data_IF_622239004355
#
_entry.id   IF_622239004355
#
_cell.length_a   1.000
_cell.length_b   1.000
_cell.length_c   1.000
_cell.angle_alpha   90.00
_cell.angle_beta   90.00
_cell.angle_gamma   90.00
#
_symmetry.space_group_name_H-M   'P 1'
#
loop_
_entity.id
_entity.type
_entity.pdbx_description
1 polymer ?
#
# COMPACT_ATOMS: atom_id res chain seq x y z
N UNK A 1 -30.07 33.79 -7.17
CA UNK A 1 -31.19 32.50 -7.02
C UNK A 1 -30.81 31.30 -8.11
N UNK A 2 -29.67 30.72 -7.81
CA UNK A 2 -29.75 29.40 -8.51
C UNK A 2 -29.17 28.25 -7.80
N UNK A 3 -30.10 27.77 -7.61
CA UNK A 3 -29.93 26.34 -6.67
C UNK A 3 -29.19 25.01 -7.62
N UNK A 4 -27.87 24.79 -7.05
CA UNK A 4 -27.27 23.76 -7.64
C UNK A 4 -27.77 22.66 -6.63
N UNK A 5 -28.59 21.98 -8.23
CA UNK A 5 -29.22 20.91 -7.62
C UNK A 5 -27.51 19.73 -7.44
N UNK A 6 -27.42 19.27 -6.27
CA UNK A 6 -26.75 18.38 -5.87
C UNK A 6 -26.96 17.34 -6.68
N UNK A 7 -26.56 17.11 -7.79
CA UNK A 7 -26.91 15.54 -8.22
C UNK A 7 -26.42 14.07 -7.15
N UNK A 8 -27.41 13.76 -6.02
CA UNK A 8 -27.22 13.19 -5.41
C UNK A 8 -26.66 11.71 -6.31
N UNK A 9 -25.64 11.73 -6.59
CA UNK A 9 -24.62 10.28 -7.44
C UNK A 9 -25.43 8.73 -6.74
N UNK A 10 -26.27 8.10 -7.17
CA UNK A 10 -25.93 6.59 -6.17
C UNK A 10 -25.14 6.20 -6.45
N UNK A 11 -24.26 5.58 -5.07
CA UNK A 11 -22.69 4.94 -4.86
C UNK A 11 -23.27 3.41 -5.02
N UNK A 12 -22.27 3.09 -5.34
CA UNK A 12 -22.89 1.29 -5.67
C UNK A 12 -23.10 0.54 -4.59
N UNK A 13 -22.56 1.25 -3.01
CA UNK A 13 -23.15 0.45 -2.03
C UNK A 13 -24.69 1.11 -1.14
N UNK A 14 -25.22 1.71 -2.42
CA UNK A 14 -26.72 2.00 -2.07
C UNK A 14 -27.14 1.17 -3.37
N UNK A 15 -27.63 0.77 -4.62
CA UNK A 15 -27.93 -0.33 -4.70
C UNK A 15 -28.30 -1.26 -4.04
N UNK A 16 -29.39 -1.94 -4.87
CA UNK A 16 -29.88 -2.92 -3.91
C UNK A 16 -28.40 -4.68 -4.08
N UNK A 17 -28.61 -5.45 -2.65
CA UNK A 17 -27.87 -6.17 -2.41
C UNK A 17 -27.48 -7.66 -4.17
N UNK A 18 -28.26 -7.41 -4.11
CA UNK A 18 -28.46 -8.45 -5.73
C UNK A 18 -27.99 -7.78 -6.35
N UNK A 19 -28.18 -6.65 -6.77
CA UNK A 19 -27.46 -6.17 -8.00
C UNK A 19 -26.05 -5.57 -7.70
N UNK A 20 -25.46 -4.98 -6.22
CA UNK A 20 -24.16 -5.11 -5.90
C UNK A 20 -23.68 -6.70 -6.59
N UNK A 21 -24.20 -7.61 -6.03
CA UNK A 21 -23.41 -9.14 -5.78
C UNK A 21 -23.50 -9.73 -7.79
N UNK A 22 -24.11 -8.97 -8.82
CA UNK A 22 -24.26 -9.03 -10.04
C UNK A 22 -23.06 -8.22 -10.66
N UNK A 23 -23.28 -7.22 -10.00
CA UNK A 23 -22.09 -6.81 -10.71
C UNK A 23 -20.64 -6.75 -10.32
N UNK A 24 -20.41 -7.47 -8.71
CA UNK A 24 -19.30 -7.87 -8.38
C UNK A 24 -19.16 -9.42 -9.50
N UNK A 25 -19.65 -10.15 -9.38
CA UNK A 25 -19.91 -11.49 -10.25
C UNK A 25 -19.29 -11.32 -11.78
N UNK A 26 -19.94 -10.54 -12.39
CA UNK A 26 -19.65 -9.39 -13.76
C UNK A 26 -18.08 -9.68 -14.02
N UNK A 27 -17.57 -8.75 -12.93
CA UNK A 27 -16.01 -8.21 -13.25
C UNK A 27 -15.80 -9.10 -12.64
N UNK A 28 -15.67 -10.36 -12.09
CA UNK A 28 -15.40 -11.28 -11.32
C UNK A 28 -14.97 -12.22 -12.41
N UNK A 29 -15.88 -12.90 -13.36
CA UNK A 29 -16.22 -13.55 -14.39
C UNK A 29 -14.83 -12.63 -15.73
N UNK A 30 -14.97 -11.37 -15.98
CA UNK A 30 -14.25 -10.64 -16.39
C UNK A 30 -12.70 -10.78 -16.26
N UNK A 31 -12.66 -10.29 -15.09
CA UNK A 31 -11.25 -9.88 -14.53
C UNK A 31 -10.18 -11.63 -14.33
N UNK A 32 -11.26 -12.60 -14.15
CA UNK A 32 -10.20 -13.35 -12.99
C UNK A 32 -9.54 -13.30 -11.58
N UNK A 33 -10.58 -12.12 -11.05
CA UNK A 33 -10.49 -11.83 -9.55
C UNK A 33 -11.51 -12.47 -8.85
N UNK A 34 -11.56 -13.19 -7.65
CA UNK A 34 -12.01 -13.70 -6.47
C UNK A 34 -13.53 -12.13 -6.70
N UNK A 35 -14.86 -12.74 -6.21
CA UNK A 35 -15.46 -11.60 -5.60
C UNK A 35 -15.72 -10.60 -5.06
N UNK A 36 -14.83 -11.55 -3.52
CA UNK A 36 -14.59 -10.46 -2.48
C UNK A 36 -13.40 -9.49 -2.69
N UNK A 37 -12.43 -9.72 -3.35
CA UNK A 37 -11.71 -8.86 -4.15
C UNK A 37 -12.08 -7.63 -4.88
N UNK A 38 -12.91 -7.58 -5.62
CA UNK A 38 -13.75 -6.30 -6.15
C UNK A 38 -14.29 -5.79 -4.63
N UNK A 39 -14.88 -6.53 -4.41
CA UNK A 39 -15.68 -5.76 -3.52
C UNK A 39 -14.46 -5.15 -2.56
N UNK A 40 -13.57 -5.64 -1.72
CA UNK A 40 -12.51 -4.82 -1.16
C UNK A 40 -11.91 -3.95 -2.31
N UNK A 41 -11.55 -4.38 -3.16
CA UNK A 41 -11.34 -3.18 -3.64
C UNK A 41 -12.07 -1.98 -4.08
N UNK A 42 -13.37 -1.59 -3.95
CA UNK A 42 -14.13 -0.86 -3.97
C UNK A 42 -13.76 0.11 -2.22
N UNK A 43 -14.10 -0.99 -1.88
CA UNK A 43 -13.80 -0.13 -0.03
C UNK A 43 -12.31 0.51 0.13
N UNK A 44 -10.99 -0.07 -0.73
CA UNK A 44 -10.09 0.41 -0.60
C UNK A 44 -10.16 2.27 -1.50
N UNK A 45 -10.77 1.66 -2.65
CA UNK A 45 -10.82 2.70 -3.29
C UNK A 45 -11.54 3.85 -2.35
N UNK A 46 -12.96 4.00 -1.90
CA UNK A 46 -13.47 4.87 -0.71
C UNK A 46 -12.75 5.24 -0.19
N UNK A 47 -11.84 4.57 0.55
CA UNK A 47 -11.12 4.87 1.85
C UNK A 47 -9.87 5.48 1.56
N UNK A 48 -8.96 5.38 0.64
CA UNK A 48 -8.37 6.41 -0.66
C UNK A 48 -8.66 7.44 -0.99
N UNK A 49 -9.82 7.26 -1.65
CA UNK A 49 -10.61 9.08 -1.93
C UNK A 49 -10.98 9.65 -0.36
N UNK A 50 -11.30 8.92 0.77
CA UNK A 50 -11.70 10.06 1.74
C UNK A 50 -10.09 10.50 2.31
N UNK A 51 -8.91 10.01 2.76
CA UNK A 51 -7.64 10.33 2.91
C UNK A 51 -7.23 11.37 1.99
N UNK A 52 -7.30 11.04 0.69
CA UNK A 52 -6.82 12.52 0.14
C UNK A 52 -8.05 13.34 0.18
N UNK A 53 -9.27 13.22 0.02
CA UNK A 53 -9.96 14.62 0.69
C UNK A 53 -10.17 15.41 2.23
N UNK A 54 -9.39 14.99 2.76
CA UNK A 54 -8.52 15.56 3.85
C UNK A 54 -7.79 17.00 4.15
N UNK A 55 -8.15 17.61 5.06
CA UNK A 55 -7.81 18.79 5.24
C UNK A 55 -6.26 18.96 4.79
N UNK A 56 -5.42 17.74 5.36
CA UNK A 56 -3.73 17.77 5.31
C UNK A 56 -3.42 16.81 4.03
N UNK A 57 -4.38 16.48 3.49
CA UNK A 57 -4.04 15.45 1.91
C UNK A 57 -2.37 15.68 1.48
N UNK A 58 -2.43 16.98 0.97
CA UNK A 58 -0.78 17.50 0.78
C UNK A 58 0.22 16.97 1.48
N UNK A 59 0.05 16.66 3.22
CA UNK A 59 1.08 15.63 3.63
C UNK A 59 0.90 14.26 3.66
N UNK A 60 0.36 13.65 2.92
CA UNK A 60 0.38 12.17 3.25
C UNK A 60 1.05 12.22 1.31
N UNK A 61 1.74 11.09 1.75
CA UNK A 61 1.66 9.94 0.39
C UNK A 61 1.19 8.27 0.27
N UNK A 62 0.80 8.29 -1.04
CA UNK A 62 0.54 6.78 -0.96
C UNK A 62 1.29 6.02 -1.53
N UNK A 63 2.00 4.48 -0.89
CA UNK A 63 2.82 4.04 -1.20
C UNK A 63 2.90 2.35 -1.08
N UNK A 64 3.32 1.87 -1.25
CA UNK A 64 3.63 -0.01 -0.80
C UNK A 64 3.02 -0.34 -1.77
N UNK A 65 2.46 -2.11 -2.33
CA UNK A 65 2.32 -2.83 -3.06
C UNK A 65 1.14 -2.36 -3.34
N UNK A 66 -0.41 -1.75 -2.93
CA UNK A 66 -1.28 -1.64 -2.96
C UNK A 66 -0.87 -0.09 -3.90
N UNK A 67 -0.74 0.51 -4.14
CA UNK A 67 -0.18 2.14 -4.84
C UNK A 67 0.72 1.60 -6.01
N UNK A 68 1.49 0.17 -6.33
CA UNK A 68 1.95 -0.29 -7.22
C UNK A 68 1.09 -0.48 -7.84
N UNK A 69 -0.03 -1.32 -7.70
CA UNK A 69 -1.13 -2.40 -8.22
C UNK A 69 -2.02 -0.53 -8.81
N UNK A 70 -2.48 0.11 -7.91
CA UNK A 70 -3.43 1.09 -8.56
C UNK A 70 -2.77 2.41 -9.21
N UNK A 71 -1.92 2.39 -8.61
CA UNK A 71 -1.43 3.89 -9.45
C UNK A 71 -0.42 3.65 -10.54
N UNK A 72 0.11 2.55 -10.59
CA UNK A 72 1.20 1.94 -11.54
C UNK A 72 0.69 0.75 -12.49
N UNK A 73 0.08 0.49 -12.17
CA UNK A 73 -0.24 -1.20 -13.09
C UNK A 73 0.89 -1.98 -13.21
N UNK A 74 1.83 -1.82 -12.11
CA UNK A 74 3.49 -2.58 -12.12
C UNK A 74 3.21 -3.79 -11.50
N UNK A 75 2.15 -4.72 -10.82
CA UNK A 75 1.65 -5.83 -10.41
C UNK A 75 0.82 -6.33 -10.61
N UNK A 76 0.42 -7.64 -10.93
CA UNK A 76 -0.77 -8.34 -10.86
C UNK A 76 -1.27 -9.27 -9.84
N UNK A 77 -0.81 -8.62 -8.33
CA UNK A 77 -1.71 -9.27 -7.12
C UNK A 77 -2.12 -8.38 -6.55
N UNK A 78 -3.05 -9.45 -5.89
CA UNK A 78 -4.01 -8.44 -4.80
C UNK A 78 -3.77 -7.88 -3.56
N UNK A 79 -3.55 -6.99 -3.67
CA UNK A 79 -2.66 -5.82 -2.31
C UNK A 79 -3.75 -5.15 -1.14
N UNK A 80 -4.07 -5.17 -0.25
CA UNK A 80 -5.09 -5.10 0.21
C UNK A 80 -5.26 -3.82 1.69
N UNK A 81 -4.15 -3.80 1.63
CA UNK A 81 -3.29 -2.65 2.87
C UNK A 81 -2.84 -1.07 2.23
N UNK A 82 -3.54 -0.11 2.73
CA UNK A 82 -2.91 0.97 2.59
C UNK A 82 -1.73 1.68 3.31
N UNK A 83 -0.79 1.30 2.55
CA UNK A 83 0.10 2.24 3.41
C UNK A 83 0.38 3.67 2.78
N UNK A 84 0.48 4.34 4.05
CA UNK A 84 0.58 5.86 4.14
C UNK A 84 1.93 6.53 4.47
N UNK A 85 2.83 7.09 3.70
CA UNK A 85 3.71 8.03 4.50
C UNK A 85 3.10 9.42 5.15
N UNK A 86 3.31 9.80 6.36
CA UNK A 86 2.26 11.04 6.59
C UNK A 86 4.07 11.83 7.33
N UNK A 87 4.06 13.49 6.48
CA UNK A 87 5.12 14.31 7.05
C UNK A 87 5.19 14.34 8.34
N UNK A 88 6.79 14.40 8.56
CA UNK A 88 6.84 14.86 9.83
C UNK A 88 7.24 16.14 10.11
N UNK A 89 7.27 17.13 8.92
CA UNK A 89 7.20 18.16 8.71
C UNK A 89 5.78 18.89 9.51
N UNK A 90 4.89 18.07 8.87
CA UNK A 90 3.45 18.19 9.32
C UNK A 90 2.96 17.99 10.97
N UNK A 91 3.72 16.45 11.59
CA UNK A 91 3.66 16.84 12.73
C UNK A 91 4.96 17.43 13.79
N UNK A 92 5.25 18.70 13.22
CA UNK A 92 6.18 19.67 13.56
C UNK A 92 7.93 19.64 13.49
N UNK A 93 8.06 18.10 13.27
CA UNK A 93 9.54 17.87 13.18
C UNK A 93 10.44 18.36 11.97
N UNK A 94 10.62 19.58 11.98
CA UNK A 94 11.49 19.94 10.64
C UNK A 94 13.00 19.89 10.67
N UNK A 95 13.69 19.88 9.87
CA UNK A 95 15.08 20.04 9.52
C UNK A 95 15.83 18.23 10.14
N UNK A 96 16.97 18.76 10.64
CA UNK A 96 18.00 17.35 11.17
C UNK A 96 17.20 16.92 12.28
N UNK A 97 16.80 15.96 12.86
CA UNK A 97 16.60 15.01 13.74
C UNK A 97 17.53 13.98 14.44
N UNK A 98 17.87 14.11 15.93
CA UNK A 98 18.48 13.03 16.91
C UNK A 98 18.14 11.94 16.84
N UNK A 99 18.62 10.79 17.13
CA UNK A 99 18.46 9.68 17.42
C UNK A 99 17.08 9.45 17.52
N UNK A 100 17.08 9.99 19.09
CA UNK A 100 16.55 9.87 20.29
C UNK A 100 14.49 10.81 19.26
N UNK A 101 15.06 11.97 18.94
CA UNK A 101 13.60 12.32 18.36
C UNK A 101 13.04 11.93 17.11
N UNK A 102 13.75 10.91 16.69
CA UNK A 102 12.90 10.13 15.76
C UNK A 102 12.50 8.78 16.24
N UNK A 103 13.35 8.08 17.03
CA UNK A 103 13.28 6.80 17.68
C UNK A 103 12.38 6.95 19.05
N UNK A 104 11.63 7.87 19.09
CA UNK A 104 10.62 8.13 20.30
C UNK A 104 9.74 9.17 19.97
N UNK A 105 9.96 10.79 20.14
CA UNK A 105 9.35 11.72 19.87
C UNK A 105 8.87 11.64 18.28
N UNK A 106 8.65 11.50 17.39
CA UNK A 106 8.27 11.33 16.06
C UNK A 106 7.36 10.38 16.29
N UNK A 107 7.57 9.55 16.23
CA UNK A 107 6.53 8.23 16.84
C UNK A 107 5.49 8.40 17.58
N UNK A 108 5.66 8.81 18.21
CA UNK A 108 4.51 9.19 19.72
C UNK A 108 3.64 10.36 18.99
N UNK A 109 4.49 11.21 18.33
CA UNK A 109 3.87 12.12 17.98
C UNK A 109 2.48 11.65 16.53
N UNK A 110 2.90 11.06 15.94
CA UNK A 110 2.33 10.49 14.67
C UNK A 110 1.29 9.04 15.29
N UNK A 111 1.38 8.25 15.68
CA UNK A 111 0.75 7.51 16.61
C UNK A 111 -0.16 8.22 17.36
N UNK A 112 -0.39 9.22 18.47
CA UNK A 112 -1.05 10.38 18.97
C UNK A 112 -1.75 11.25 17.87
N UNK A 113 -1.35 11.73 16.66
CA UNK A 113 -2.01 12.07 15.88
C UNK A 113 -3.23 11.36 15.07
N UNK A 114 -2.84 9.69 14.94
CA UNK A 114 -3.62 9.19 14.22
C UNK A 114 -4.53 8.30 14.76
N UNK A 115 -4.85 8.02 16.04
CA UNK A 115 -5.43 7.46 17.41
C UNK A 115 -6.43 9.17 17.24
N UNK A 116 -5.90 10.36 18.25
CA UNK A 116 -6.22 11.17 18.80
C UNK A 116 -7.73 12.17 17.50
N UNK A 117 -6.61 11.93 16.52
CA UNK A 117 -7.06 13.02 15.22
C UNK A 117 -7.85 12.45 14.23
N UNK A 118 -6.62 11.61 12.99
CA UNK A 118 -6.87 11.23 11.86
C UNK A 118 -7.92 10.02 11.98
N UNK A 119 -8.44 9.18 12.57
CA UNK A 119 -9.49 8.01 12.83
C UNK A 119 -10.91 8.96 13.05
N UNK A 120 -10.74 9.98 13.09
CA UNK A 120 -12.00 10.41 13.03
C UNK A 120 -12.03 11.35 11.87
N UNK A 121 -11.25 11.61 11.73
CA UNK A 121 -11.54 12.48 10.34
C UNK A 121 -11.50 11.36 9.07
N UNK A 122 -11.13 10.70 9.05
CA UNK A 122 -11.03 9.69 8.31
C UNK A 122 -12.51 8.49 7.90
N UNK A 123 -13.11 8.73 9.16
CA UNK A 123 -14.86 8.18 9.52
C UNK A 123 -15.50 9.26 8.78
N UNK A 124 -15.26 10.46 9.82
CA UNK A 124 -16.03 11.90 9.10
C UNK A 124 -16.13 11.80 7.49
N UNK A 125 -15.05 11.56 6.75
CA UNK A 125 -14.56 11.88 5.30
C UNK A 125 -15.52 10.93 4.31
N UNK A 126 -15.71 9.54 5.47
CA UNK A 126 -16.42 8.74 4.27
C UNK A 126 -17.54 8.73 4.56
N UNK A 127 -18.17 9.25 5.60
CA UNK A 127 -19.53 9.43 5.67
C UNK A 127 -20.00 10.73 4.58
N UNK A 128 -19.03 12.01 4.64
CA UNK A 128 -19.32 13.08 4.10
C UNK A 128 -19.18 12.80 2.05
N UNK A 129 -18.30 11.37 2.04
CA UNK A 129 -18.62 11.03 0.53
C UNK A 129 -19.46 10.06 -0.04
N UNK A 130 -20.76 10.40 1.32
CA UNK A 130 -22.02 9.75 1.15
C UNK A 130 -21.83 7.85 1.46
N UNK A 131 -21.10 7.09 2.40
CA UNK A 131 -21.06 6.46 3.17
C UNK A 131 -21.62 6.03 3.93
N UNK A 132 -23.59 5.20 4.26
CA UNK A 132 -24.01 5.42 5.54
C UNK A 132 -22.74 4.67 6.78
N UNK A 133 -22.87 5.55 7.84
CA UNK A 133 -22.56 5.64 8.93
C UNK A 133 -22.55 4.49 9.48
N UNK A 134 -23.39 3.34 9.32
CA UNK A 134 -23.88 2.23 9.79
C UNK A 134 -23.37 1.04 8.53
N UNK A 135 -22.86 0.71 7.97
CA UNK A 135 -22.12 -0.03 6.67
C UNK A 135 -21.00 -0.17 7.20
N UNK A 136 -20.03 0.93 7.60
CA UNK A 136 -19.05 0.14 8.46
C UNK A 136 -18.36 1.06 9.75
N UNK A 137 -16.81 0.22 10.50
CA UNK A 137 -16.41 0.71 11.98
C UNK A 137 -15.14 1.28 10.87
N UNK A 138 -14.60 2.73 12.28
CA UNK A 138 -12.96 2.78 12.08
C UNK A 138 -12.62 2.61 13.53
N UNK A 139 -11.44 1.78 13.61
CA UNK A 139 -10.68 1.64 14.59
C UNK A 139 -9.35 1.47 14.73
N UNK A 140 -8.61 1.76 15.42
CA UNK A 140 -7.42 1.86 15.97
C UNK A 140 -7.08 0.70 16.58
N UNK A 141 -5.48 0.18 15.61
CA UNK A 141 -5.35 -0.99 16.54
C UNK A 141 -4.61 -0.52 17.80
N UNK A 142 -5.07 -0.98 18.81
CA UNK A 142 -4.62 -0.80 20.20
C UNK A 142 -3.24 -2.08 20.47
N UNK A 143 -1.71 -1.52 20.36
CA UNK A 143 -0.78 -2.35 20.39
C UNK A 143 -0.46 -2.03 21.94
N UNK A 144 0.29 -3.25 22.35
CA UNK A 144 0.88 -2.81 24.49
C UNK A 144 1.81 -2.12 24.09
N UNK A 145 2.63 -1.76 22.71
CA UNK A 145 3.35 -0.87 22.65
C UNK A 145 3.27 0.72 22.05
N UNK A 146 3.16 1.44 23.00
CA UNK A 146 2.16 2.94 22.56
C UNK A 146 3.61 3.53 21.49
N UNK A 147 4.46 3.14 21.00
CA UNK A 147 5.25 3.88 19.62
C UNK A 147 5.42 2.98 19.11
N UNK A 148 4.32 1.87 18.40
CA UNK A 148 4.59 1.25 17.27
C UNK A 148 4.16 2.24 16.41
N UNK A 149 5.04 1.86 15.41
CA UNK A 149 5.10 2.92 14.13
C UNK A 149 5.56 1.36 12.68
N UNK A 150 4.68 1.66 11.76
CA UNK A 150 3.48 2.15 11.39
C UNK A 150 1.84 2.16 12.62
N UNK A 151 1.19 3.24 12.56
CA UNK A 151 0.16 3.09 13.32
C UNK A 151 -1.02 2.61 12.63
N UNK A 152 -2.04 1.92 13.06
CA UNK A 152 -2.63 1.23 12.46
C UNK A 152 -4.24 1.82 12.42
N UNK A 153 -5.01 2.16 11.26
CA UNK A 153 -6.20 2.56 11.42
C UNK A 153 -7.23 0.58 10.14
N UNK A 154 -8.16 0.31 11.17
CA UNK A 154 -9.15 -0.61 10.42
C UNK A 154 -10.57 -0.27 10.00
N UNK A 155 -10.97 -0.24 8.61
CA UNK A 155 -11.95 -0.03 8.80
C UNK A 155 -12.61 -1.57 8.49
N UNK A 156 -13.77 -1.61 9.41
CA UNK A 156 -14.22 -2.92 8.92
C UNK A 156 -15.72 -2.25 8.49
N UNK A 157 -16.27 -2.89 7.29
CA UNK A 157 -17.15 -3.44 6.48
C UNK A 157 -18.05 -4.37 6.26
N UNK A 158 -19.30 -3.83 6.01
CA UNK A 158 -20.45 -5.06 5.91
C UNK A 158 -20.28 -5.75 4.52
N UNK A 159 -19.66 -7.26 4.89
CA UNK A 159 -19.27 -7.79 3.09
C UNK A 159 -20.45 -8.35 2.80
N UNK A 160 -20.73 -8.27 1.34
CA UNK A 160 -21.54 -8.97 0.72
C UNK A 160 -21.49 -10.67 0.73
N UNK A 161 -20.15 -10.86 0.57
CA UNK A 161 -19.77 -12.44 0.87
C UNK A 161 -19.03 -12.93 2.07
N UNK A 162 -19.06 -14.15 2.15
CA UNK A 162 -18.69 -14.82 3.34
C UNK A 162 -16.91 -14.53 3.48
N UNK A 163 -16.63 -14.42 4.90
CA UNK A 163 -15.04 -14.12 5.16
C UNK A 163 -14.47 -15.45 4.17
N UNK A 164 -13.09 -15.04 3.47
CA UNK A 164 -12.55 -15.59 3.18
C UNK A 164 -11.43 -15.72 4.18
N UNK A 165 -10.48 -17.04 4.93
CA UNK A 165 -9.33 -17.00 5.48
C UNK A 165 -8.25 -15.96 5.08
N UNK A 166 -8.24 -15.98 3.75
CA UNK A 166 -7.38 -14.57 3.03
C UNK A 166 -7.84 -13.10 3.02
N UNK A 167 -9.01 -12.97 2.21
CA UNK A 167 -9.53 -11.44 2.12
C UNK A 167 -10.48 -11.61 3.64
N UNK A 168 -10.08 -10.50 4.40
CA UNK A 168 -10.86 -10.21 5.52
C UNK A 168 -11.81 -9.00 5.17
N UNK A 169 -12.90 -8.75 5.59
CA UNK A 169 -14.16 -7.93 5.57
C UNK A 169 -12.95 -6.07 6.28
N UNK A 170 -11.95 -6.09 6.01
CA UNK A 170 -11.48 -4.93 6.84
C UNK A 170 -9.93 -4.36 6.03
N UNK A 171 -9.92 -3.11 5.60
CA UNK A 171 -9.27 -2.37 5.11
C UNK A 171 -8.19 -1.56 6.38
N UNK A 172 -7.05 -2.01 5.98
CA UNK A 172 -5.63 -1.53 6.85
C UNK A 172 -5.35 -0.41 6.37
N UNK A 173 -5.28 0.32 6.75
CA UNK A 173 -4.23 1.65 6.83
C UNK A 173 -3.41 2.08 7.77
N UNK A 174 -2.27 1.43 7.21
CA UNK A 174 -1.00 1.47 7.87
C UNK A 174 0.20 3.01 7.72
N UNK A 175 -0.13 3.83 8.69
CA UNK A 175 0.00 5.25 8.95
C UNK A 175 2.16 5.24 9.70
N UNK A 176 2.80 5.86 8.95
CA UNK A 176 3.84 6.21 9.34
C UNK A 176 4.67 7.28 9.09
N UNK A 177 4.60 7.79 10.19
CA UNK A 177 5.57 9.51 10.34
C UNK A 177 7.27 9.30 10.31
N UNK A 178 7.69 8.52 9.90
CA UNK A 178 9.04 8.08 9.76
C UNK A 178 9.40 7.85 8.21
N UNK A 179 7.90 7.26 7.04
CA UNK A 179 8.34 7.20 5.55
C UNK A 179 8.77 8.38 5.15
N UNK A 180 9.35 8.34 4.10
CA UNK A 180 9.52 9.77 3.54
C UNK A 180 8.22 9.85 2.68
N UNK A 181 8.09 11.24 2.56
CA UNK A 181 6.95 11.45 1.41
C UNK A 181 7.69 11.81 -0.11
N UNK A 182 8.14 12.50 -0.01
CA UNK A 182 8.83 12.67 -1.53
C UNK A 182 9.87 11.32 -2.26
N UNK A 183 10.03 11.24 -3.38
CA UNK A 183 8.83 11.79 -4.49
C UNK A 183 7.89 10.88 -5.12
N UNK A 184 7.24 12.12 -4.93
CA UNK A 184 5.70 11.51 -5.28
C UNK A 184 5.51 12.21 -6.89
N UNK A 185 4.16 11.47 -7.26
CA UNK A 185 3.32 12.01 -8.22
C UNK A 185 1.53 11.74 -8.34
N UNK A 186 1.22 12.66 -8.94
CA UNK A 186 -0.48 12.71 -8.82
C UNK A 186 -0.92 11.77 -9.95
N UNK A 187 -1.60 11.05 -9.20
CA UNK A 187 -2.44 9.60 -10.00
C UNK A 187 -3.87 10.07 -9.95
N UNK A 188 -4.19 9.40 -11.17
CA UNK A 188 -5.94 9.01 -10.91
C UNK A 188 -6.32 7.87 -10.79
N UNK A 189 -6.91 7.44 -9.92
CA UNK A 189 -6.93 6.04 -9.71
C UNK A 189 -9.06 5.66 -9.85
N UNK A 190 -9.39 4.95 -9.61
CA UNK A 190 -11.07 4.32 -9.52
C UNK A 190 -10.97 3.62 -8.97
N UNK A 191 -11.98 2.44 -8.13
CA UNK A 191 -12.50 1.01 -8.24
C UNK A 191 -12.62 0.04 -9.79
N UNK A 192 -12.07 -0.58 -9.47
CA UNK A 192 -11.78 -1.84 -10.59
C UNK A 192 -13.52 -1.95 -10.94
N UNK A 193 -14.29 -1.83 -10.70
CA UNK A 193 -16.11 -2.48 -10.59
C UNK A 193 -16.69 -0.64 -11.41
N UNK A 194 -15.94 0.65 -11.30
CA UNK A 194 -16.31 1.74 -12.14
C UNK A 194 -15.63 1.81 -13.31
N UNK A 195 -14.27 0.90 -13.64
CA UNK A 195 -13.62 1.19 -14.63
C UNK A 195 -14.52 -0.04 -15.70
N UNK A 196 -15.21 -1.42 -15.69
CA UNK A 196 -16.29 -2.18 -16.03
C UNK A 196 -17.66 -1.80 -16.11
N UNK A 197 -18.10 -0.45 -15.25
CA UNK A 197 -19.52 -0.24 -15.35
C UNK A 197 -19.49 1.40 -15.68
N UNK A 198 -18.32 2.07 -16.62
CA UNK A 198 -18.06 3.37 -16.55
C UNK A 198 -19.50 4.20 -16.91
N UNK A 199 -20.16 3.25 -17.45
CA UNK A 199 -22.05 4.26 -18.02
C UNK A 199 -22.94 4.01 -17.06
N UNK A 200 -22.87 3.34 -16.15
CA UNK A 200 -24.01 3.35 -14.60
C UNK A 200 -24.20 4.48 -14.25
N UNK A 201 -25.30 4.60 -13.52
CA UNK A 201 -25.62 5.96 -12.50
C UNK A 201 -25.01 5.68 -11.27
N UNK A 202 -23.80 4.69 -10.83
CA UNK A 202 -23.26 4.41 -9.50
C UNK A 202 -21.84 4.19 -9.84
N UNK A 203 -21.70 4.53 -11.19
CA UNK A 203 -19.65 4.48 -11.44
C UNK A 203 -19.63 5.90 -10.96
N UNK A 204 -18.16 5.68 -10.44
CA UNK A 204 -17.65 7.41 -10.00
C UNK A 204 -16.52 7.46 -10.74
N UNK A 205 -16.27 9.12 -10.84
CA UNK A 205 -14.76 9.39 -11.56
C UNK A 205 -13.91 8.97 -11.43
N UNK A 206 -12.77 9.04 -11.48
CA UNK A 206 -11.40 8.71 -11.33
C UNK A 206 -10.80 10.30 -10.16
N UNK A 207 -10.28 10.08 -9.57
CA UNK A 207 -9.66 10.89 -8.89
C UNK A 207 -8.09 11.00 -7.96
N UNK A 208 -7.98 12.02 -7.86
CA UNK A 208 -6.41 11.79 -7.52
C UNK A 208 -5.65 11.46 -6.64
N UNK A 209 -4.73 11.14 -6.77
CA UNK A 209 -3.48 10.32 -5.08
C UNK A 209 -2.21 10.82 -5.19
N UNK A 210 -1.93 11.40 -4.20
CA UNK A 210 -0.27 11.51 -3.98
C UNK A 210 0.70 10.46 -3.68
N UNK A 211 1.01 9.96 -5.52
CA UNK A 211 1.56 8.41 -5.30
C UNK A 211 3.32 8.09 -5.21
N UNK A 212 3.40 7.83 -4.90
CA UNK A 212 5.27 7.66 -4.16
C UNK A 212 5.42 6.89 -5.82
N UNK A 213 6.73 7.39 -6.61
CA UNK A 213 7.06 6.85 -7.90
C UNK A 213 7.40 5.48 -7.50
N UNK A 214 7.28 4.73 -8.32
CA UNK A 214 8.46 2.98 -8.72
C UNK A 214 9.58 2.90 -8.48
N UNK A 215 10.52 4.25 -8.64
CA UNK A 215 11.55 3.71 -8.67
C UNK A 215 11.83 4.02 -6.77
N UNK A 216 11.57 4.68 -6.22
CA UNK A 216 11.41 4.72 -4.92
C UNK A 216 11.01 3.25 -4.36
N UNK A 217 9.99 3.03 -4.65
CA UNK A 217 9.31 1.59 -4.07
C UNK A 217 10.28 0.36 -4.38
N UNK A 218 10.57 0.48 -5.53
CA UNK A 218 11.92 -0.33 -5.98
C UNK A 218 12.87 -0.50 -5.38
N UNK A 219 14.00 0.59 -5.05
CA UNK A 219 14.78 0.82 -4.10
C UNK A 219 14.90 0.40 -2.43
N UNK A 220 13.53 0.65 -1.95
CA UNK A 220 12.57 0.48 -0.72
C UNK A 220 13.04 -0.87 -0.75
N UNK A 221 12.26 -1.55 -1.48
CA UNK A 221 12.51 -3.13 -1.37
C UNK A 221 13.80 -3.73 -1.86
N UNK A 222 14.38 -3.28 -2.85
CA UNK A 222 15.90 -3.46 -2.62
C UNK A 222 16.60 -3.63 -1.56
N UNK A 223 16.69 -2.46 -0.48
CA UNK A 223 17.51 -2.63 0.49
C UNK A 223 16.75 -3.17 1.62
N UNK A 224 15.00 -3.18 1.62
CA UNK A 224 14.38 -3.82 2.53
C UNK A 224 15.12 -5.44 2.67
N UNK A 225 14.96 -6.41 1.54
CA UNK A 225 15.56 -7.50 1.64
C UNK A 225 17.10 -7.50 1.49
N UNK A 226 18.20 -7.04 0.96
CA UNK A 226 19.20 -7.33 1.56
C UNK A 226 19.35 -6.92 3.07
N UNK A 227 18.71 -6.01 3.83
CA UNK A 227 19.02 -6.39 4.72
C UNK A 227 18.02 -7.31 5.84
N UNK A 228 17.13 -7.72 5.12
CA UNK A 228 16.56 -8.98 5.92
C UNK A 228 17.44 -10.14 5.49
N UNK A 229 17.96 -10.41 4.53
CA UNK A 229 18.84 -11.32 4.07
C UNK A 229 20.37 -11.34 5.06
N UNK A 230 20.78 -10.28 5.70
CA UNK A 230 21.81 -10.11 6.74
C UNK A 230 21.48 -9.92 8.19
N UNK A 231 20.16 -11.01 8.43
CA UNK A 231 19.87 -10.87 9.71
C UNK A 231 20.42 -12.24 10.03
N UNK A 232 20.24 -12.89 11.20
CA UNK A 232 20.63 -14.02 11.69
C UNK A 232 19.37 -14.75 12.07
N UNK A 233 18.31 -14.60 11.91
CA UNK A 233 17.11 -15.00 11.76
C UNK A 233 16.09 -14.08 10.51
N UNK A 234 15.91 -14.55 9.32
CA UNK A 234 15.14 -14.12 8.49
C UNK A 234 13.67 -14.49 8.31
N UNK A 235 12.97 -13.40 8.02
CA UNK A 235 11.54 -13.29 8.05
C UNK A 235 11.29 -14.36 6.43
N UNK A 236 10.29 -15.33 6.74
CA UNK A 236 10.07 -16.48 5.66
C UNK A 236 8.44 -15.90 5.62
N UNK A 237 7.30 -15.60 6.38
CA UNK A 237 6.04 -15.37 5.95
C UNK A 237 5.61 -13.69 5.50
N UNK A 238 4.88 -14.30 4.06
CA UNK A 238 4.69 -13.07 3.17
C UNK A 238 5.68 -12.13 2.74
N UNK A 239 6.85 -12.55 2.76
CA UNK A 239 7.91 -12.29 2.08
C UNK A 239 8.78 -12.54 0.70
N UNK A 240 8.01 -13.35 0.33
CA UNK A 240 8.37 -13.87 -1.24
C UNK A 240 7.76 -12.40 -2.24
N UNK A 241 6.38 -11.74 -1.65
CA UNK A 241 5.53 -10.68 -2.06
C UNK A 241 7.01 -9.70 -2.51
N UNK A 242 7.93 -9.35 -1.56
CA UNK A 242 8.73 -8.18 -2.13
C UNK A 242 9.50 -9.18 -3.62
N UNK A 243 9.82 -10.12 -3.82
CA UNK A 243 10.68 -11.05 -4.58
C UNK A 243 9.86 -10.69 -5.63
N UNK A 244 8.48 -11.27 -5.87
CA UNK A 244 7.47 -11.03 -7.06
C UNK A 244 7.22 -9.45 -7.70
N UNK A 245 7.36 -8.80 -6.61
CA UNK A 245 7.13 -6.82 -7.18
C UNK A 245 8.24 -6.34 -7.82
N UNK A 246 9.49 -6.71 -7.05
CA UNK A 246 10.67 -6.32 -7.73
C UNK A 246 10.89 -6.89 -9.22
N UNK A 247 10.58 -7.68 -9.25
CA UNK A 247 10.76 -9.05 -10.86
C UNK A 247 9.84 -8.14 -11.75
N UNK A 248 8.72 -8.31 -10.97
CA UNK A 248 7.39 -7.07 -11.90
C UNK A 248 8.12 -6.32 -12.45
N UNK A 249 8.68 -5.34 -11.41
CA UNK A 249 9.12 -3.96 -11.90
C UNK A 249 10.27 -4.09 -12.66
N UNK A 250 11.27 -5.00 -13.03
CA UNK A 250 12.39 -4.79 -13.71
C UNK A 250 11.69 -5.80 -15.07
N UNK A 251 10.70 -6.31 -14.97
CA UNK A 251 10.37 -6.33 -16.52
C UNK A 251 9.25 -5.50 -16.84
N UNK A 252 8.90 -4.73 -16.33
CA UNK A 252 8.12 -3.77 -17.26
C UNK A 252 8.38 -2.78 -18.39
N UNK A 253 7.62 -2.13 -19.30
CA UNK A 253 8.52 -1.86 -19.88
C UNK A 253 8.70 -0.41 -20.03
N UNK A 254 8.72 0.48 -18.53
CA UNK A 254 8.68 1.45 -18.34
C UNK A 254 10.50 1.53 -17.66
N UNK A 255 11.11 0.24 -17.95
CA UNK A 255 13.00 0.22 -17.04
C UNK A 255 12.53 1.09 -15.64
N UNK A 256 11.98 0.46 -14.90
CA UNK A 256 11.73 1.15 -13.70
C UNK A 256 13.06 0.86 -13.04
N UNK A 257 13.70 -0.43 -12.90
CA UNK A 257 15.19 -0.90 -12.40
C UNK A 257 15.87 0.31 -12.47
N UNK A 258 16.37 -0.19 -13.49
CA UNK A 258 17.45 0.67 -14.62
C UNK A 258 17.03 2.79 -14.53
N UNK A 259 15.94 2.61 -14.38
CA UNK A 259 15.75 4.23 -14.00
C UNK A 259 16.51 4.45 -12.21
N UNK A 260 15.26 3.58 -11.52
CA UNK A 260 15.98 3.23 -10.13
C UNK A 260 17.36 3.71 -9.87
N UNK A 261 18.20 2.56 -10.44
CA UNK A 261 19.60 2.57 -9.95
C UNK A 261 20.17 3.20 -10.72
N UNK A 262 20.22 4.09 -11.74
CA UNK A 262 21.04 4.88 -12.52
C UNK A 262 20.65 6.43 -11.70
N UNK A 263 19.38 6.37 -10.81
CA UNK A 263 19.51 7.44 -10.15
C UNK A 263 20.20 7.89 -8.87
N UNK A 264 21.49 8.36 -9.17
CA UNK A 264 22.37 8.24 -8.22
C UNK A 264 21.66 9.30 -6.84
N UNK A 265 20.86 10.18 -7.49
CA UNK A 265 20.28 11.61 -5.80
C UNK A 265 19.33 10.43 -5.06
N UNK A 266 18.47 10.06 -5.48
CA UNK A 266 17.41 8.92 -5.32
C UNK A 266 17.81 8.26 -4.56
N UNK A 267 18.81 7.03 -4.91
CA UNK A 267 19.61 6.03 -4.50
C UNK A 267 20.20 6.39 -3.12
N UNK A 268 21.18 7.62 -3.21
CA UNK A 268 21.76 8.19 -1.68
C UNK A 268 21.05 9.07 -0.96
N UNK A 269 19.35 9.46 -1.58
CA UNK A 269 18.56 9.88 -0.36
C UNK A 269 17.72 8.95 0.32
N UNK A 270 17.09 7.68 -0.38
CA UNK A 270 16.62 6.35 0.21
C UNK A 270 17.71 5.75 0.86
N UNK A 271 19.21 5.66 0.86
CA UNK A 271 20.34 5.08 1.73
C UNK A 271 20.07 5.72 2.92
N UNK A 272 20.64 6.75 2.77
CA UNK A 272 20.57 7.92 4.10
C UNK A 272 19.39 8.38 5.01
N UNK A 273 18.22 8.06 4.10
CA UNK A 273 17.03 7.96 5.04
C UNK A 273 16.60 6.71 5.91
N UNK A 274 17.02 5.48 5.15
CA UNK A 274 17.37 4.00 5.79
C UNK A 274 17.87 4.53 7.33
N UNK A 275 19.43 4.72 6.79
CA UNK A 275 19.91 4.65 8.03
C UNK A 275 19.65 5.73 9.24
N UNK A 276 19.27 6.47 8.77
CA UNK A 276 18.96 7.67 10.19
C UNK A 276 17.49 7.33 10.58
N UNK A 277 16.48 6.70 9.77
CA UNK A 277 14.94 6.83 10.47
C UNK A 277 14.92 4.67 10.19
N UNK A 278 15.34 3.79 9.73
CA UNK A 278 15.63 2.56 10.07
C UNK A 278 16.43 1.59 11.01
N UNK A 279 17.65 2.26 10.46
CA UNK A 279 18.68 2.16 11.47
C UNK A 279 18.94 0.44 11.92
N UNK A 280 18.59 -0.33 11.44
CA UNK A 280 19.14 -1.81 11.89
C UNK A 280 20.51 -2.02 12.68
N UNK A 281 20.77 -2.38 14.07
CA UNK A 281 21.58 -2.86 14.73
C UNK A 281 22.41 -3.65 14.19
N UNK A 282 23.92 -3.04 14.08
CA UNK A 282 24.58 -4.03 13.55
C UNK A 282 24.58 -4.20 11.89
N UNK A 283 24.01 -3.29 11.45
CA UNK A 283 23.89 -3.25 9.99
C UNK A 283 25.22 -2.12 9.65
N UNK A 284 25.90 -2.63 8.27
CA UNK A 284 26.82 -1.36 8.21
C UNK A 284 26.41 -0.66 7.00
N UNK A 285 25.48 0.28 6.82
CA UNK A 285 24.78 1.14 5.48
C UNK A 285 25.91 1.57 4.38
N UNK A 286 27.06 1.75 4.93
CA UNK A 286 28.24 2.56 4.15
C UNK A 286 28.76 1.25 2.99
N UNK A 287 28.19 -0.09 3.45
CA UNK A 287 28.00 -1.33 2.30
C UNK A 287 27.23 -1.20 1.44
N UNK A 288 26.38 -0.33 1.27
CA UNK A 288 25.01 -0.45 0.32
C UNK A 288 25.33 -0.06 -1.22
N UNK A 289 26.13 -0.72 -2.08
CA UNK A 289 26.69 -0.39 -2.94
C UNK A 289 25.79 -1.19 -3.95
N UNK A 290 25.60 -0.49 -5.50
CA UNK A 290 24.70 -1.89 -6.21
C UNK A 290 25.49 -2.96 -6.27
N UNK A 291 26.99 -3.53 -6.71
CA UNK A 291 27.39 -4.41 -6.31
C UNK A 291 27.13 -5.39 -5.81
N UNK A 292 27.30 -4.96 -4.22
CA UNK A 292 27.11 -5.49 -3.21
C UNK A 292 25.07 -6.43 -2.65
N UNK A 293 24.70 -6.00 -3.31
CA UNK A 293 23.73 -5.71 -2.91
C UNK A 293 23.16 -7.45 -3.08
N UNK A 294 22.00 -7.76 -1.73
CA UNK A 294 21.78 -9.14 -2.19
C UNK A 294 20.38 -9.30 -1.80
N UNK A 295 20.06 -9.34 -2.75
CA UNK A 295 18.42 -9.67 -2.89
C UNK A 295 17.63 -10.56 -3.46
N UNK A 296 18.60 -11.73 -3.05
CA UNK A 296 17.99 -13.45 -3.72
C UNK A 296 18.20 -14.19 -2.24
N UNK A 297 17.43 -14.91 -2.00
CA UNK A 297 17.59 -15.89 -0.80
C UNK A 297 18.88 -17.02 -0.97
N UNK A 298 19.27 -17.33 0.09
CA UNK A 298 20.52 -18.12 -0.44
C UNK A 298 19.84 -19.45 -0.26
N UNK A 299 20.76 -20.44 -0.26
CA UNK A 299 20.24 -22.02 -0.35
C UNK A 299 19.66 -22.60 0.19
N UNK A 300 19.75 -22.32 1.51
CA UNK A 300 18.97 -22.83 3.04
C UNK A 300 17.63 -22.57 3.43
N UNK A 301 17.45 -21.05 2.95
CA UNK A 301 15.89 -20.91 3.04
C UNK A 301 15.01 -20.48 1.71
N UNK A 302 16.00 -21.19 0.79
CA UNK A 302 15.21 -20.90 -0.86
C UNK A 302 14.04 -21.47 -0.74
N UNK A 303 13.90 -22.58 -0.80
CA UNK A 303 12.68 -23.51 -0.46
C UNK A 303 11.68 -23.59 0.84
N UNK A 304 11.72 -22.70 1.55
CA UNK A 304 10.62 -21.64 2.72
C UNK A 304 10.44 -20.29 1.80
N UNK A 305 11.13 -19.83 0.70
CA UNK A 305 10.46 -18.77 0.49
C UNK A 305 9.85 -19.15 -0.99
N UNK A 306 10.50 -20.37 -1.05
CA UNK A 306 9.33 -20.90 -2.71
C UNK A 306 8.11 -21.45 -1.84
N UNK A 307 8.00 -21.75 -0.70
CA UNK A 307 6.33 -22.29 0.04
C UNK A 307 5.73 -21.60 0.23
N UNK A 308 5.82 -19.86 0.60
CA UNK A 308 5.25 -18.53 0.81
C UNK A 308 4.82 -18.50 -0.45
N UNK A 309 5.64 -18.43 -1.21
CA UNK A 309 5.47 -18.02 -2.89
C UNK A 309 4.20 -18.80 -3.39
N UNK A 310 4.53 -19.88 -3.11
CA UNK A 310 3.44 -20.88 -4.08
C UNK A 310 2.06 -20.33 -3.01
N UNK A 311 2.32 -20.05 -1.64
CA UNK A 311 1.19 -19.84 -0.91
C UNK A 311 0.30 -18.52 -1.91
N UNK A 312 0.96 -17.36 -2.14
CA UNK A 312 0.72 -16.37 -2.10
C UNK A 312 0.21 -16.23 -3.76
N UNK A 313 0.67 -17.19 -4.37
CA UNK A 313 0.09 -17.49 -5.65
C UNK A 313 -1.42 -18.20 -6.03
N UNK A 314 -1.39 -19.00 -4.88
CA UNK A 314 -2.63 -19.53 -4.69
C UNK A 314 -3.98 -19.18 -4.35
N UNK A 315 -3.64 -17.48 -3.82
CA UNK A 315 -4.57 -16.83 -2.83
C UNK A 315 -4.33 -15.30 -3.13
N UNK A 316 -3.03 -14.84 -4.20
CA UNK A 316 -3.53 -13.33 -4.37
C UNK A 316 -3.41 -13.13 -5.47
N UNK A 317 -2.56 -13.92 -6.55
CA UNK A 317 -1.80 -13.19 -7.89
C UNK A 317 -3.21 -14.06 -8.71
N UNK A 318 -3.67 -12.75 -9.92
CA UNK A 318 -4.27 -12.74 -10.37
C UNK A 318 -3.64 -12.84 -12.03
N UNK A 319 -3.63 -13.45 -13.02
CA UNK A 319 -3.05 -13.45 -14.21
C UNK A 319 -1.85 -14.47 -14.63
N UNK A 320 -0.72 -13.92 -15.43
CA UNK A 320 -0.20 -15.18 -15.61
C UNK A 320 1.15 -15.42 -14.20
N UNK A 321 1.39 -16.63 -13.96
CA UNK A 321 1.87 -16.76 -12.45
C UNK A 321 3.48 -17.33 -13.05
N UNK A 322 4.27 -16.52 -12.89
CA UNK A 322 6.09 -17.21 -13.81
C UNK A 322 6.29 -18.05 -11.81
N UNK A 323 7.34 -18.98 -12.43
CA UNK A 323 7.89 -19.85 -11.53
C UNK A 323 8.85 -18.95 -10.17
N UNK A 324 8.76 -19.75 -9.51
CA UNK A 324 9.79 -19.23 -7.83
C UNK A 324 10.93 -18.55 -8.51
N UNK A 325 11.38 -20.07 -9.47
CA UNK A 325 12.94 -19.55 -9.89
C UNK A 325 12.60 -18.79 -11.25
N UNK A 326 11.52 -18.43 -12.24
CA UNK A 326 11.84 -17.57 -13.08
C UNK A 326 11.75 -16.47 -12.27
N UNK A 327 11.27 -15.68 -10.65
CA UNK A 327 11.61 -14.73 -10.48
C UNK A 327 12.83 -14.72 -10.07
N UNK A 328 13.56 -15.94 -9.47
CA UNK A 328 14.66 -15.68 -8.89
C UNK A 328 15.82 -14.94 -10.12
N UNK A 329 15.91 -16.20 -11.27
CA UNK A 329 16.57 -15.67 -12.36
C UNK A 329 16.51 -14.26 -12.82
N UNK A 330 15.38 -13.47 -13.05
CA UNK A 330 15.29 -12.03 -13.06
C UNK A 330 15.61 -11.55 -11.90
N UNK A 331 16.56 -11.38 -10.83
CA UNK A 331 16.55 -10.66 -9.98
C UNK A 331 17.92 -10.93 -9.70
N UNK A 332 18.89 -11.91 -10.72
CA UNK A 332 20.31 -11.66 -11.18
C UNK A 332 20.41 -10.80 -12.15
N UNK A 333 20.88 -9.72 -11.36
CA UNK A 333 21.86 -8.60 -12.31
C UNK A 333 22.79 -8.71 -12.61
#
# INVERSE_FOLDING_TARGET
MGAQNANCTMKFIDIPEDRQREAINTVALQSGLPPSSIEKDWWVTQVLKALHALPYAEHIAFKGGTCLSKCWNLIARFSEDIDIALSREFLGFCGELSKTQISDKLRRAACSFVRDEMQHDVRQALIDLGIRSDAFSVDVVITPITTTDPEVITITYHSLYENSPYIKNTVKIEISGRSMIEPIEKKAINAIIDTYFCKTQFAENPFEVNAVIPERTFLEKVFLLHEEFKKEVVRIERMSRHIYDLAMMMNSKENIADRAIHNEKLYRCILEHRRKFIGLKGFNYDELYSDTLCIVPNEEITNLWQDDYRFMCEHMIYGPVPSFKELIDKLHI
#
